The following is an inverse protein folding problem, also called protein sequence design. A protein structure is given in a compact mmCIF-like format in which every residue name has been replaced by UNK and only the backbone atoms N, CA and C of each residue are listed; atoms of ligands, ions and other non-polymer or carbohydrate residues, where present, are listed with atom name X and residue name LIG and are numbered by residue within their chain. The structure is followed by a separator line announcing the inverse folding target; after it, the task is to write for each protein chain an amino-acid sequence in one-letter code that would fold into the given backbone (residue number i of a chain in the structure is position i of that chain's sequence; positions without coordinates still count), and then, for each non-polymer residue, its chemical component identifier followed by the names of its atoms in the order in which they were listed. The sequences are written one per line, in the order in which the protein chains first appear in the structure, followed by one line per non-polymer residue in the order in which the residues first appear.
data_IF_294477527564
#
_entry.id   IF_294477527564
#
_cell.length_a   1.000
_cell.length_b   1.000
_cell.length_c   1.000
_cell.angle_alpha   90.00
_cell.angle_beta   90.00
_cell.angle_gamma   90.00
#
_symmetry.space_group_name_H-M   'P 1'
#
loop_
_entity.id
_entity.type
_entity.pdbx_description
1 polymer ?
#
# COMPACT_ATOMS: atom_id res chain seq x y z
N UNK A 1 3.27 -9.20 -9.16
CA UNK A 1 2.90 -8.65 -10.17
C UNK A 1 4.35 -8.13 -11.36
N UNK A 2 3.50 -8.10 -12.51
CA UNK A 2 5.07 -8.36 -13.61
C UNK A 2 5.35 -7.11 -13.71
N UNK A 3 4.38 -6.13 -14.17
CA UNK A 3 4.67 -4.71 -14.40
C UNK A 3 5.04 -3.92 -12.65
N UNK A 4 5.54 -4.62 -11.65
CA UNK A 4 5.62 -3.75 -10.33
C UNK A 4 7.66 -3.89 -10.26
N UNK A 5 8.24 -2.87 -9.63
CA UNK A 5 9.52 -3.38 -9.05
C UNK A 5 9.81 -3.89 -8.33
N UNK A 6 11.13 -4.42 -7.89
CA UNK A 6 11.29 -5.07 -6.74
C UNK A 6 10.88 -5.09 -5.73
N UNK A 7 10.97 -3.68 -5.12
CA UNK A 7 10.14 -3.55 -3.86
C UNK A 7 9.02 -3.89 -3.73
N UNK A 8 8.06 -3.65 -4.55
CA UNK A 8 6.66 -3.79 -4.72
C UNK A 8 6.56 -4.95 -4.48
N UNK A 9 7.04 -6.01 -5.49
CA UNK A 9 7.02 -7.45 -5.55
C UNK A 9 7.18 -7.81 -4.02
N UNK A 10 8.16 -7.64 -3.75
CA UNK A 10 8.85 -8.20 -2.20
C UNK A 10 7.32 -7.75 -1.26
N UNK A 11 7.36 -6.40 -1.31
CA UNK A 11 6.06 -6.19 -0.41
C UNK A 11 4.73 -6.98 -0.62
N UNK A 12 4.42 -7.04 -1.44
CA UNK A 12 3.27 -8.64 -1.81
C UNK A 12 3.55 -9.34 -1.19
N UNK A 13 4.54 -9.87 -1.32
CA UNK A 13 5.15 -10.88 -0.97
C UNK A 13 5.54 -11.52 0.96
N UNK A 14 5.46 -10.29 1.50
CA UNK A 14 5.84 -9.88 2.56
C UNK A 14 3.97 -10.17 3.12
N UNK A 15 3.15 -9.25 2.16
CA UNK A 15 1.80 -9.34 2.83
C UNK A 15 1.41 -10.32 2.68
N UNK A 16 1.50 -11.48 1.76
CA UNK A 16 1.08 -12.80 1.78
C UNK A 16 1.12 -13.72 2.62
N UNK A 17 1.79 -13.61 3.72
CA UNK A 17 2.57 -14.39 4.55
C UNK A 17 2.07 -13.68 5.96
N UNK A 18 1.71 -12.29 6.29
CA UNK A 18 0.90 -11.90 6.86
C UNK A 18 -0.15 -12.54 7.16
N UNK A 19 -1.07 -12.46 8.83
CA UNK A 19 -2.64 -12.83 9.08
C UNK A 19 -3.34 -12.49 8.47
N UNK A 20 -3.21 -10.92 8.31
CA UNK A 20 -4.20 -9.76 7.63
C UNK A 20 -4.90 -10.70 6.32
N UNK A 21 -6.47 -10.21 6.58
CA UNK A 21 -7.15 -10.74 5.43
C UNK A 21 -8.22 -10.00 5.00
N UNK A 22 -8.86 -10.00 4.15
CA UNK A 22 -10.24 -9.62 3.64
C UNK A 22 -9.67 -7.98 2.99
N UNK A 23 -8.50 -7.87 2.44
CA UNK A 23 -8.02 -6.87 1.92
C UNK A 23 -7.66 -7.17 0.21
N UNK A 24 -7.96 -6.53 -0.82
CA UNK A 24 -7.53 -6.10 -2.32
C UNK A 24 -6.86 -5.68 -3.01
N UNK A 25 -5.68 -6.18 -3.99
CA UNK A 25 -4.76 -5.38 -4.54
C UNK A 25 -5.49 -4.52 -5.77
N UNK A 26 -5.35 -3.59 -5.87
CA UNK A 26 -5.94 -2.20 -6.73
C UNK A 26 -4.27 -2.06 -7.81
N UNK A 27 -4.62 -1.79 -8.90
CA UNK A 27 -3.41 -1.73 -9.67
C UNK A 27 -4.46 -0.99 -10.62
N UNK A 28 -4.35 0.23 -9.85
CA UNK A 28 -5.38 1.89 -10.76
C UNK A 28 -3.98 2.72 -11.82
N UNK A 29 -2.82 1.88 -11.14
CA UNK A 29 -1.37 3.08 -12.08
C UNK A 29 -0.65 1.61 -12.54
N UNK A 30 -1.67 1.04 -13.74
CA UNK A 30 -0.41 -0.26 -14.58
C UNK A 30 0.98 0.35 -15.06
N UNK A 31 1.13 1.58 -15.33
CA UNK A 31 2.41 2.34 -15.99
C UNK A 31 3.40 2.51 -14.95
N UNK A 32 2.86 2.76 -13.78
CA UNK A 32 3.24 3.03 -12.58
C UNK A 32 4.38 1.81 -11.75
N UNK A 33 5.63 1.59 -11.67
CA UNK A 33 5.59 0.31 -11.76
C UNK A 33 6.38 0.62 -9.92
N UNK A 34 6.44 1.74 -9.37
CA UNK A 34 6.52 1.77 -8.11
C UNK A 34 5.31 1.79 -6.80
N UNK A 35 4.22 1.64 -7.41
CA UNK A 35 2.94 1.77 -6.65
C UNK A 35 2.03 0.78 -7.02
N UNK A 36 1.39 0.71 -5.65
CA UNK A 36 -0.02 -0.06 -5.56
C UNK A 36 -1.00 -0.17 -4.62
N UNK A 37 -2.28 -0.43 -5.01
CA UNK A 37 -3.49 0.11 -3.91
C UNK A 37 -3.53 -0.96 -3.23
N UNK A 38 -3.92 -1.20 -1.91
CA UNK A 38 -4.85 -1.96 -0.94
C UNK A 38 -5.75 -1.55 -0.50
N UNK A 39 -6.96 -2.27 -0.69
CA UNK A 39 -8.42 -1.66 -0.89
C UNK A 39 -8.82 -2.63 0.14
N UNK A 40 -9.48 -1.52 1.32
CA UNK A 40 -10.41 -2.73 2.41
C UNK A 40 -11.69 -2.07 2.68
N UNK A 41 -12.79 -2.68 2.16
CA UNK A 41 -14.20 -2.07 2.10
C UNK A 41 -14.00 -0.51 1.24
N UNK A 42 -14.15 0.58 1.60
CA UNK A 42 -14.11 1.45 1.08
C UNK A 42 -13.23 2.69 1.16
N UNK A 43 -12.16 1.55 2.04
CA UNK A 43 -10.60 2.44 2.25
C UNK A 43 -9.62 2.24 1.31
N UNK A 44 -9.18 2.71 0.50
CA UNK A 44 -7.64 2.76 -0.39
C UNK A 44 -6.52 3.12 0.26
N UNK A 45 -5.89 2.35 0.78
CA UNK A 45 -4.45 2.27 0.55
C UNK A 45 -3.60 2.46 -0.44
N UNK A 46 -2.75 3.89 -0.45
CA UNK A 46 -1.72 4.01 -1.79
C UNK A 46 -0.97 3.71 -1.05
N UNK A 47 0.44 2.72 -1.44
CA UNK A 47 1.84 2.58 -1.55
C UNK A 47 2.51 2.83 -2.35
N UNK A 48 3.33 3.71 -1.78
CA UNK A 48 4.44 3.90 -3.36
C UNK A 48 6.05 3.56 -2.40
N UNK A 49 7.23 2.56 -3.13
CA UNK A 49 8.30 2.19 -3.01
C UNK A 49 9.35 3.25 -3.76
N UNK A 50 8.68 4.52 -4.35
CA UNK A 50 9.55 5.32 -5.06
C UNK A 50 11.11 6.13 -4.08
N UNK A 51 11.36 5.94 -2.97
CA UNK A 51 12.15 6.57 -2.11
C UNK A 51 12.45 5.67 -1.82
N UNK A 52 12.63 4.28 -1.61
CA UNK A 52 12.89 2.93 -1.02
C UNK A 52 13.83 2.94 -0.82
N UNK A 53 14.60 2.95 -1.99
CA UNK A 53 16.50 3.16 -1.59
C UNK A 53 16.88 3.82 -1.14
N UNK A 54 16.77 4.96 -0.28
CA UNK A 54 17.35 5.98 0.15
C UNK A 54 16.43 6.00 1.65
N UNK A 55 15.26 5.91 1.79
CA UNK A 55 14.92 5.89 2.95
C UNK A 55 14.31 4.28 4.22
N UNK A 56 14.16 3.12 3.17
CA UNK A 56 13.85 1.77 3.22
C UNK A 56 12.36 1.96 3.49
N UNK A 57 11.65 2.79 3.64
CA UNK A 57 10.12 3.49 3.68
C UNK A 57 9.30 3.74 2.57
N UNK A 58 8.09 3.04 2.58
CA UNK A 58 7.25 3.38 1.73
C UNK A 58 6.27 5.07 2.10
N UNK A 59 6.09 5.51 0.90
CA UNK A 59 5.23 6.39 0.95
C UNK A 59 3.59 5.94 0.92
N UNK A 60 3.05 6.51 1.99
CA UNK A 60 1.56 6.01 2.24
C UNK A 60 0.24 6.95 2.16
N UNK A 61 -0.74 6.84 1.18
CA UNK A 61 -1.66 7.58 1.60
C UNK A 61 -2.94 7.03 1.62
N UNK A 62 -3.92 7.27 2.68
CA UNK A 62 -5.27 6.61 2.69
C UNK A 62 -6.04 7.23 2.18
N UNK A 63 -7.03 6.84 1.31
CA UNK A 63 -8.06 7.75 0.57
C UNK A 63 -9.70 6.76 0.43
N UNK A 64 -10.55 7.58 0.70
CA UNK A 64 -11.96 6.51 0.25
C UNK A 64 -11.73 6.35 -1.34
N UNK A 65 -12.24 5.38 -1.49
CA UNK A 65 -12.14 4.37 -2.24
C UNK A 65 -13.16 5.20 -3.66
N UNK A 66 -14.39 5.43 -3.10
CA UNK A 66 -15.58 5.90 -3.86
C UNK A 66 -15.17 7.50 -4.82
N UNK A 67 -14.78 8.03 -3.46
CA UNK A 67 -14.78 9.25 -3.52
C UNK A 67 -13.31 10.34 -4.16
N UNK A 68 -12.06 9.03 -3.96
CA UNK A 68 -10.32 9.45 -3.84
C UNK A 68 -10.47 10.77 -2.96
N UNK A 69 -11.50 10.75 -2.15
CA UNK A 69 -11.10 11.74 -0.66
C UNK A 69 -10.10 11.51 -0.06
N UNK A 70 -8.54 11.94 0.30
CA UNK A 70 -7.40 11.55 0.97
C UNK A 70 -8.09 11.87 2.29
N UNK A 71 -8.24 10.77 3.13
CA UNK A 71 -8.53 10.77 4.54
C UNK A 71 -6.92 10.90 5.61
N UNK A 72 -6.09 10.51 5.40
CA UNK A 72 -4.73 10.75 6.08
C UNK A 72 -3.70 10.21 5.27
N UNK A 73 -2.65 11.52 5.01
CA UNK A 73 -1.29 11.39 3.92
C UNK A 73 -0.12 11.17 4.87
N UNK A 74 0.54 10.24 4.90
CA UNK A 74 1.88 9.81 5.69
C UNK A 74 3.12 9.53 4.70
N UNK A 75 3.58 10.73 4.57
CA UNK A 75 5.00 10.50 3.07
C UNK A 75 5.93 9.30 3.92
N UNK A 76 6.12 8.80 5.23
CA UNK A 76 6.90 7.77 4.66
C UNK A 76 6.69 6.74 6.15
N UNK A 77 6.76 5.55 5.68
CA UNK A 77 6.00 4.30 6.67
C UNK A 77 7.24 3.30 6.39
N UNK A 78 7.26 2.35 7.34
CA UNK A 78 8.39 1.36 7.72
C UNK A 78 7.06 0.37 7.30
N UNK A 79 7.68 -1.06 6.99
CA UNK A 79 6.71 -1.86 6.81
C UNK A 79 5.78 -2.50 7.89
N UNK A 80 6.36 -2.21 9.40
CA UNK A 80 5.62 -2.85 10.43
C UNK A 80 4.57 -1.22 10.59
N UNK A 81 4.93 -0.20 10.04
CA UNK A 81 3.78 0.67 10.21
C UNK A 81 2.92 0.59 9.30
N UNK A 82 3.08 0.16 8.03
CA UNK A 82 1.87 -0.25 6.75
C UNK A 82 1.08 -1.03 7.08
N UNK A 83 1.66 -2.16 8.23
CA UNK A 83 1.13 -3.44 9.00
C UNK A 83 -0.20 -2.95 9.80
N UNK A 84 0.68 -1.90 10.79
CA UNK A 84 -0.45 -1.50 12.09
C UNK A 84 -1.88 -0.54 11.28
N UNK A 85 -1.31 0.38 10.15
CA UNK A 85 -2.12 1.13 9.53
C UNK A 85 -3.09 -0.35 8.61
N UNK A 86 -3.33 -1.17 8.21
CA UNK A 86 -4.09 -2.12 7.37
C UNK A 86 -4.71 -2.53 8.82
N UNK A 87 -4.02 -3.29 9.68
CA UNK A 87 -4.74 -3.90 10.64
C UNK A 87 -6.20 -2.96 11.35
N UNK A 88 -5.32 -1.60 11.68
CA UNK A 88 -6.52 -0.55 12.36
C UNK A 88 -7.46 -0.52 11.37
N UNK A 89 -7.36 -0.22 10.03
CA UNK A 89 -8.53 -0.15 9.22
C UNK A 89 -9.86 -1.43 8.97
N UNK A 90 -9.01 -2.23 9.45
CA UNK A 90 -9.99 -3.68 9.61
C UNK A 90 -10.79 -3.98 10.70
N UNK A 91 -10.19 -3.06 11.57
CA UNK A 91 -11.21 -2.95 13.36
C UNK A 91 -12.08 -2.17 13.03
#
# INVERSE_FOLDING_TARGET
LENKNTEINKLLIKLSRESVRNYKLVDFWEADTTAIGIQIENTLIYVSAFNYDGTHKYNVIIEKYDTGEIIEEEEESTYDELINIIQKIKE
#
